data_IF_137833205718
#
_entry.id   IF_137833205718
#
_cell.length_a   1.000
_cell.length_b   1.000
_cell.length_c   1.000
_cell.angle_alpha   90.00
_cell.angle_beta   90.00
_cell.angle_gamma   90.00
#
_symmetry.space_group_name_H-M   'P 1'
#
loop_
_entity.id
_entity.type
_entity.pdbx_description
1 polymer ?
#
# COMPACT_ATOMS: atom_id res chain seq x y z
N UNK A 1 3.99 -4.93 -26.65
CA UNK A 1 3.85 -4.36 -25.84
C UNK A 1 4.96 -3.42 -25.56
N UNK A 2 4.92 -2.38 -25.68
CA UNK A 2 5.70 -1.30 -25.37
C UNK A 2 5.79 -0.99 -23.64
N UNK A 3 6.75 -0.82 -22.96
CA UNK A 3 7.13 -0.42 -21.47
C UNK A 3 7.70 1.23 -21.68
N UNK A 4 7.25 2.38 -20.89
CA UNK A 4 7.86 3.46 -20.60
C UNK A 4 7.89 3.50 -18.99
N UNK A 5 9.19 3.94 -18.97
CA UNK A 5 9.79 3.59 -17.69
C UNK A 5 9.47 4.97 -16.63
N UNK A 6 8.50 4.60 -16.12
CA UNK A 6 8.07 5.76 -15.31
C UNK A 6 8.68 6.01 -13.84
N UNK A 7 8.87 5.45 -13.28
CA UNK A 7 10.28 5.37 -11.98
C UNK A 7 11.04 4.18 -12.08
N UNK A 8 12.34 4.93 -11.88
CA UNK A 8 13.78 4.05 -11.97
C UNK A 8 13.69 3.30 -10.31
N UNK A 9 14.57 2.32 -10.20
CA UNK A 9 14.96 1.46 -9.26
C UNK A 9 15.44 2.57 -8.18
N UNK A 10 16.41 3.37 -8.80
CA UNK A 10 17.12 4.58 -7.86
C UNK A 10 15.85 5.93 -7.22
N UNK A 11 15.31 5.50 -8.35
CA UNK A 11 13.78 6.46 -7.70
C UNK A 11 13.07 6.33 -6.71
N UNK A 12 13.23 4.88 -6.74
CA UNK A 12 12.26 4.36 -5.71
C UNK A 12 12.55 4.04 -4.63
N UNK A 13 13.73 3.75 -4.71
CA UNK A 13 14.90 4.01 -3.49
C UNK A 13 14.83 4.88 -2.68
N UNK A 14 15.26 6.46 -3.47
CA UNK A 14 14.99 7.48 -2.79
C UNK A 14 13.54 8.06 -2.59
N UNK A 15 12.53 7.71 -2.80
CA UNK A 15 11.09 7.76 -2.16
C UNK A 15 11.14 6.95 -1.06
N UNK A 16 10.94 5.86 -0.88
CA UNK A 16 11.08 5.07 -0.05
C UNK A 16 11.93 5.34 1.57
N UNK A 17 13.45 5.58 1.42
CA UNK A 17 13.76 6.14 2.28
C UNK A 17 13.20 7.47 2.76
N UNK A 18 12.56 8.71 1.75
CA UNK A 18 12.14 9.33 2.70
C UNK A 18 10.58 9.21 3.18
N UNK A 19 9.86 8.26 2.64
CA UNK A 19 9.00 7.94 3.67
C UNK A 19 9.28 7.02 4.92
N UNK A 20 10.20 6.31 5.08
CA UNK A 20 10.92 5.47 6.62
C UNK A 20 11.09 6.67 7.65
N UNK A 21 12.12 7.69 6.98
CA UNK A 21 12.50 8.89 7.63
C UNK A 21 10.99 9.65 8.22
N UNK A 22 10.19 9.71 7.19
CA UNK A 22 8.78 11.13 7.71
C UNK A 22 8.28 9.98 8.92
N UNK A 23 7.82 8.56 8.61
CA UNK A 23 6.92 7.71 9.23
C UNK A 23 7.56 7.56 11.02
N UNK A 24 8.99 6.89 10.71
CA UNK A 24 9.41 7.18 11.82
C UNK A 24 9.53 8.62 12.85
N UNK A 25 9.54 9.88 12.33
CA UNK A 25 10.17 10.90 13.08
C UNK A 25 8.07 11.06 13.59
N UNK A 26 7.48 10.67 13.26
CA UNK A 26 6.19 10.51 13.67
C UNK A 26 5.53 10.14 14.43
N UNK A 27 6.40 8.61 14.61
CA UNK A 27 6.34 7.19 15.33
C UNK A 27 7.35 7.41 16.46
N UNK A 28 7.94 8.48 16.75
CA UNK A 28 9.70 8.51 17.38
C UNK A 28 9.50 8.43 19.04
N UNK A 29 8.02 8.98 19.85
CA UNK A 29 7.77 8.96 21.50
C UNK A 29 7.27 7.49 21.69
N UNK A 30 7.70 7.26 22.72
CA UNK A 30 7.91 6.19 23.81
C UNK A 30 6.50 5.35 23.91
N UNK A 31 5.58 6.30 24.10
CA UNK A 31 4.21 5.84 24.00
C UNK A 31 3.76 5.10 22.44
N UNK A 32 4.39 5.42 21.13
CA UNK A 32 4.16 4.63 20.07
C UNK A 32 4.07 3.22 19.77
N UNK A 33 3.60 2.56 19.31
CA UNK A 33 3.75 1.20 19.19
C UNK A 33 3.56 0.88 17.85
N UNK A 34 4.11 0.96 16.74
CA UNK A 34 3.59 1.17 15.43
C UNK A 34 3.28 -0.52 15.13
N UNK A 35 2.63 -0.53 14.29
CA UNK A 35 2.14 -2.02 13.60
C UNK A 35 1.96 -1.47 11.97
N UNK A 36 2.58 -2.43 11.60
CA UNK A 36 2.66 -2.14 9.70
C UNK A 36 1.65 -3.31 9.33
N UNK A 37 0.49 -2.90 8.84
CA UNK A 37 -0.15 -4.15 8.36
C UNK A 37 -0.34 -3.66 6.39
N UNK A 38 0.39 -4.69 5.88
CA UNK A 38 0.62 -4.67 4.55
C UNK A 38 -0.27 -5.50 3.34
N UNK A 39 -1.12 -5.14 2.77
CA UNK A 39 -2.05 -5.58 1.72
C UNK A 39 -1.44 -6.42 0.53
N UNK A 40 -1.68 -7.99 0.49
CA UNK A 40 -1.61 -9.00 -0.16
C UNK A 40 -1.98 -8.64 -1.27
N UNK A 41 -1.24 -8.52 -3.05
CA UNK A 41 -0.27 -9.24 -2.68
C UNK A 41 0.92 -8.24 -3.60
N UNK A 42 0.23 -7.11 -3.65
CA UNK A 42 0.69 -5.39 -4.43
C UNK A 42 2.03 -5.09 -3.63
N UNK A 43 1.79 -5.35 -1.98
CA UNK A 43 2.55 -4.29 -1.44
C UNK A 43 4.12 -4.64 -0.91
N UNK A 44 4.10 -6.02 -0.81
CA UNK A 44 4.68 -6.81 0.02
C UNK A 44 6.44 -6.97 -0.24
N UNK A 45 6.68 -6.07 -1.97
CA UNK A 45 7.99 -5.40 -2.22
C UNK A 45 8.15 -4.19 -1.15
N UNK A 46 7.29 -3.47 -1.84
CA UNK A 46 6.99 -1.56 -0.90
C UNK A 46 6.94 -1.47 0.44
N UNK A 47 6.56 -2.96 1.24
CA UNK A 47 6.71 -3.11 2.53
C UNK A 47 8.04 -2.99 2.65
N UNK A 48 8.47 -3.99 1.98
CA UNK A 48 9.97 -4.58 2.83
C UNK A 48 11.31 -3.63 2.51
N UNK A 49 10.93 -3.08 1.75
CA UNK A 49 12.15 -1.89 1.71
C UNK A 49 11.50 -0.52 2.38
N UNK A 50 10.23 -0.50 2.51
CA UNK A 50 9.75 0.82 3.70
C UNK A 50 10.32 0.12 4.94
N UNK A 51 9.74 -0.82 5.75
CA UNK A 51 10.39 -0.95 6.91
C UNK A 51 12.05 -0.74 7.20
N UNK A 52 12.81 -0.85 5.81
CA UNK A 52 14.43 -1.36 6.49
C UNK A 52 14.53 0.14 6.44
N UNK A 53 13.70 1.28 6.06
CA UNK A 53 14.06 2.49 6.56
C UNK A 53 13.87 3.25 7.50
N UNK A 54 12.24 2.19 8.16
CA UNK A 54 12.06 2.69 9.85
C UNK A 54 12.53 2.54 10.88
N UNK A 55 12.73 3.68 11.79
CA UNK A 55 14.19 3.95 12.64
C UNK A 55 13.51 3.34 13.88
N UNK A 56 12.24 3.26 14.16
CA UNK A 56 11.30 3.01 15.28
C UNK A 56 11.03 1.27 15.27
N UNK A 57 10.80 0.61 16.53
CA UNK A 57 10.27 -0.33 16.69
C UNK A 57 9.15 -0.49 16.14
N UNK A 58 8.95 -1.43 14.98
CA UNK A 58 8.00 -2.27 14.43
C UNK A 58 6.94 -3.31 14.14
N UNK A 59 6.39 -3.64 14.56
CA UNK A 59 5.75 -5.08 14.17
C UNK A 59 4.78 -5.16 12.85
N UNK A 60 5.25 -6.34 12.11
CA UNK A 60 4.73 -6.13 10.47
C UNK A 60 4.01 -7.53 10.77
N UNK A 61 2.68 -7.54 9.53
CA UNK A 61 1.91 -8.58 9.54
C UNK A 61 1.25 -8.10 8.08
N UNK A 62 0.55 -9.29 7.89
CA UNK A 62 0.17 -9.00 6.03
C UNK A 62 -1.53 -9.35 6.23
N UNK A 63 -2.61 -9.18 5.18
CA UNK A 63 -3.75 -9.29 5.21
C UNK A 63 -3.91 -9.27 3.78
N UNK A 64 -4.32 -10.10 3.44
CA UNK A 64 -4.86 -11.13 1.66
C UNK A 64 -6.42 -10.32 1.29
N UNK A 65 -6.30 -9.76 0.90
CA UNK A 65 -8.06 -9.01 0.07
C UNK A 65 -8.34 -9.86 -0.99
N UNK A 66 -9.25 -10.09 -1.66
CA UNK A 66 -9.97 -10.27 -2.77
C UNK A 66 -10.72 -9.54 -3.80
N UNK A 67 -10.91 -9.60 -5.03
CA UNK A 67 -12.27 -8.54 -5.45
C UNK A 67 -12.78 -9.22 -5.75
N UNK A 68 -13.87 -9.16 -5.61
CA UNK A 68 -15.57 -9.86 -6.03
C UNK A 68 -15.04 -9.70 -7.87
N UNK A 69 -15.10 -10.48 -8.80
CA UNK A 69 -15.07 -10.72 -10.03
C UNK A 69 -13.59 -10.55 -10.80
N UNK A 70 -13.36 -11.32 -12.20
CA UNK A 70 -12.70 -11.45 -12.89
C UNK A 70 -12.52 -10.39 -14.31
N UNK A 71 -12.61 -9.01 -14.08
CA UNK A 71 -12.11 -7.96 -14.60
C UNK A 71 -11.26 -6.86 -14.24
N UNK A 72 -11.25 -5.75 -15.83
CA UNK A 72 -10.23 -4.63 -15.45
C UNK A 72 -11.10 -3.96 -14.51
N UNK A 73 -12.37 -3.77 -13.84
CA UNK A 73 -13.45 -2.61 -13.49
C UNK A 73 -13.07 -3.56 -11.64
N UNK A 74 -13.80 -3.07 -10.79
CA UNK A 74 -13.52 -3.36 -9.37
C UNK A 74 -15.05 -3.39 -9.37
N UNK A 75 -15.82 -4.27 -9.13
CA UNK A 75 -17.14 -4.72 -8.77
C UNK A 75 -17.73 -3.66 -7.17
N UNK A 76 -16.64 -3.05 -6.76
CA UNK A 76 -16.61 -2.60 -5.06
C UNK A 76 -16.42 -3.45 -4.11
N UNK A 77 -16.89 -5.08 -4.23
CA UNK A 77 -17.25 -5.64 -2.94
C UNK A 77 -15.70 -5.98 -2.90
N UNK A 78 -14.69 -5.84 -1.93
CA UNK A 78 -13.64 -6.27 -1.87
C UNK A 78 -14.04 -7.45 -0.12
N UNK A 79 -13.35 -8.74 -0.17
CA UNK A 79 -13.79 -9.44 0.81
C UNK A 79 -11.97 -9.56 1.35
N UNK A 80 -11.60 -9.98 2.76
CA UNK A 80 -11.07 -10.24 3.74
C UNK A 80 -10.45 -11.63 3.45
N UNK A 81 -9.08 -11.95 2.73
CA UNK A 81 -9.19 -13.74 2.63
C UNK A 81 -8.71 -14.30 4.02
N UNK A 82 -7.55 -13.64 4.22
CA UNK A 82 -6.73 -13.25 5.67
C UNK A 82 -6.55 -12.27 6.52
N UNK A 83 -7.12 -12.05 7.90
CA UNK A 83 -7.77 -11.60 8.68
C UNK A 83 -6.85 -11.90 9.57
N UNK A 84 -6.28 -10.49 10.64
CA UNK A 84 -5.20 -10.73 11.64
C UNK A 84 -6.20 -11.44 12.88
N UNK A 85 -5.32 -12.26 13.40
CA UNK A 85 -5.45 -13.32 14.92
C UNK A 85 -4.82 -12.21 16.03
N UNK A 86 -4.35 -11.07 15.54
CA UNK A 86 -3.82 -10.43 16.92
C UNK A 86 -4.59 -9.34 17.52
N UNK A 87 -4.54 -9.25 18.93
CA UNK A 87 -5.24 -8.06 19.11
C UNK A 87 -4.59 -6.89 18.72
N UNK A 88 -5.03 -5.47 18.13
CA UNK A 88 -4.80 -4.31 18.23
C UNK A 88 -4.94 -3.13 18.61
N UNK A 89 -5.80 -3.35 20.08
CA UNK A 89 -5.98 -1.99 20.81
C UNK A 89 -4.95 -0.95 21.11
N UNK A 90 -3.92 -1.94 21.18
CA UNK A 90 -2.69 -0.99 22.20
C UNK A 90 -1.65 -0.29 21.00
N UNK A 91 -2.15 -0.75 19.04
CA UNK A 91 -1.31 0.06 18.24
C UNK A 91 -1.76 1.11 17.72
N UNK A 92 -0.84 1.40 17.11
CA UNK A 92 -0.61 2.49 16.40
C UNK A 92 -0.18 1.85 14.34
N UNK A 93 -2.15 1.43 14.49
CA UNK A 93 -1.97 1.04 13.01
C UNK A 93 -1.58 1.64 11.87
N UNK A 94 -0.58 1.10 10.96
CA UNK A 94 -0.03 1.95 9.47
C UNK A 94 -0.40 0.45 8.91
N UNK A 95 -1.31 1.18 7.49
CA UNK A 95 -2.11 0.00 6.40
C UNK A 95 -0.95 1.01 5.13
N UNK A 96 -0.85 -0.67 4.63
CA UNK A 96 0.54 -0.55 3.80
C UNK A 96 0.14 -0.86 2.08
N UNK A 97 -0.24 -0.49 1.58
CA UNK A 97 -0.46 -1.00 -0.16
C UNK A 97 0.12 -0.10 -1.32
N UNK A 98 0.30 -1.32 -2.30
CA UNK A 98 0.99 -0.52 -3.26
C UNK A 98 0.31 0.55 -4.53
N UNK A 99 -0.71 0.25 -4.25
CA UNK A 99 -1.61 1.69 -4.82
C UNK A 99 -2.80 1.72 -4.58
N UNK A 100 -3.44 3.13 -4.15
CA UNK A 100 -4.75 3.67 -3.82
C UNK A 100 -5.33 4.05 -5.10
N UNK A 101 -6.04 3.10 -5.71
CA UNK A 101 -7.19 3.41 -7.03
C UNK A 101 -8.47 4.13 -6.74
N UNK A 102 -9.51 3.42 -7.12
CA UNK A 102 -11.13 3.68 -6.67
C UNK A 102 -10.92 3.47 -4.72
N UNK A 103 -10.00 3.15 -4.27
CA UNK A 103 -10.30 3.53 -2.80
C UNK A 103 -10.88 2.41 -2.13
N UNK A 104 -11.40 1.75 -2.42
CA UNK A 104 -12.77 0.38 -2.15
C UNK A 104 -11.81 -0.60 -0.75
N UNK A 105 -10.76 -0.60 -1.37
CA UNK A 105 -9.77 -2.26 -0.73
C UNK A 105 -8.98 -1.26 0.51
N UNK A 106 -8.53 -0.48 0.41
CA UNK A 106 -7.95 0.66 1.65
C UNK A 106 -8.98 0.89 2.29
N UNK A 107 -10.24 1.59 1.73
CA UNK A 107 -11.56 1.48 3.01
C UNK A 107 -12.05 0.59 3.61
N UNK A 108 -12.38 -0.56 2.83
CA UNK A 108 -12.96 -1.37 3.37
C UNK A 108 -12.13 -2.25 4.94
N UNK A 109 -10.45 -2.86 4.33
CA UNK A 109 -9.57 -2.67 5.35
C UNK A 109 -9.55 -1.89 6.89
N UNK A 110 -9.61 -0.85 6.28
CA UNK A 110 -9.53 0.67 7.00
C UNK A 110 -11.18 0.11 8.19
N UNK A 111 -12.33 0.26 7.48
CA UNK A 111 -13.05 0.29 8.45
C UNK A 111 -13.41 -1.33 9.21
N UNK A 112 -12.67 -2.51 8.29
CA UNK A 112 -12.45 -3.93 9.37
C UNK A 112 -11.78 -3.63 10.63
N UNK A 113 -10.35 -2.51 10.19
CA UNK A 113 -9.60 -2.38 11.30
C UNK A 113 -10.07 -1.69 12.39
N UNK A 114 -10.78 -0.05 12.04
CA UNK A 114 -11.14 0.62 12.84
C UNK A 114 -12.43 -0.12 14.03
N UNK A 115 -13.06 -0.87 13.38
CA UNK A 115 -13.93 -1.52 14.56
C UNK A 115 -13.35 -2.63 15.89
N UNK A 116 -12.01 -2.88 15.56
CA UNK A 116 -10.97 -3.27 16.61
C UNK A 116 -10.23 -2.51 17.95
N UNK A 117 -10.48 -1.21 17.47
CA UNK A 117 -10.23 -0.40 18.27
C UNK A 117 -9.17 0.17 18.57
N UNK A 118 -8.07 0.21 17.37
CA UNK A 118 -6.75 0.16 17.46
C UNK A 118 -5.99 2.31 18.03
N UNK A 119 -4.99 2.16 18.71
CA UNK A 119 -4.86 3.16 19.31
C UNK A 119 -4.80 4.32 18.45
N UNK A 120 -4.16 3.95 17.42
CA UNK A 120 -4.40 5.30 15.81
C UNK A 120 -4.13 4.58 14.97
N UNK A 121 -5.27 5.41 13.83
CA UNK A 121 -5.00 4.61 12.11
C UNK A 121 -4.05 5.24 11.27
N UNK A 122 -3.42 5.33 10.58
CA UNK A 122 -2.94 5.77 9.40
C UNK A 122 -2.83 4.79 8.13
N UNK A 123 -2.56 5.52 6.98
CA UNK A 123 -2.63 4.89 5.61
C UNK A 123 -0.95 5.17 4.71
N UNK A 124 -0.86 4.29 4.37
CA UNK A 124 0.21 4.30 3.26
C UNK A 124 0.15 3.64 1.97
N UNK A 125 0.44 4.82 1.00
CA UNK A 125 -0.12 4.00 -0.41
C UNK A 125 1.91 4.62 -0.85
N UNK A 126 2.33 3.65 -1.94
CA UNK A 126 3.23 4.35 -2.67
C UNK A 126 2.88 5.07 -4.52
N UNK A 127 1.71 4.65 -4.71
CA UNK A 127 1.22 5.03 -5.70
C UNK A 127 -0.37 5.31 -5.33
N UNK A 128 -0.59 6.66 -5.75
CA UNK A 128 -1.62 7.17 -5.95
C UNK A 128 -2.34 7.79 -6.65
N UNK A 129 -3.71 7.44 -7.01
CA UNK A 129 -4.67 8.14 -8.73
C UNK A 129 -5.88 8.60 -7.89
N UNK A 130 -5.48 9.67 -7.49
CA UNK A 130 -7.18 10.73 -6.66
C UNK A 130 -8.07 10.65 -8.00
N UNK A 131 -7.82 10.57 -9.38
CA UNK A 131 -8.78 11.03 -10.36
C UNK A 131 -9.40 9.79 -10.37
N UNK A 132 -9.31 8.82 -9.99
CA UNK A 132 -10.27 7.29 -9.71
C UNK A 132 -11.10 7.21 -8.94
N UNK A 133 -10.95 7.55 -7.45
CA UNK A 133 -11.46 7.86 -6.35
C UNK A 133 -12.94 7.71 -6.20
N UNK A 134 -13.80 6.46 -5.70
CA UNK A 134 -14.82 6.70 -5.93
C UNK A 134 -15.52 6.62 -4.35
N UNK A 135 -14.23 6.79 -3.31
CA UNK A 135 -14.94 6.54 -1.89
C UNK A 135 -14.42 7.68 -1.34
N UNK A 136 -14.99 8.38 -0.04
CA UNK A 136 -14.00 9.49 0.56
C UNK A 136 -13.15 8.60 1.39
N UNK A 137 -11.82 8.71 1.05
CA UNK A 137 -10.30 8.37 1.08
C UNK A 137 -9.33 8.94 1.32
N UNK A 138 -8.32 9.63 1.72
CA UNK A 138 -6.82 10.38 1.85
C UNK A 138 -6.25 9.20 2.66
N UNK A 139 -5.44 10.06 1.79
CA UNK A 139 -3.77 8.87 2.24
C UNK A 139 -3.24 10.01 3.05
N UNK A 140 -2.77 9.10 4.62
CA UNK A 140 -1.57 10.05 5.04
C UNK A 140 -0.23 9.77 4.70
N UNK A 141 0.05 9.13 4.10
CA UNK A 141 2.06 9.07 3.21
C UNK A 141 1.54 8.16 2.23
N UNK A 142 1.75 9.16 0.72
CA UNK A 142 1.91 8.87 -0.74
C UNK A 142 3.15 8.99 -0.96
N UNK A 143 4.12 8.16 -1.85
CA UNK A 143 5.11 7.71 -2.28
C UNK A 143 5.03 8.94 -3.71
N UNK A 144 3.95 8.41 -4.94
CA UNK A 144 3.94 9.23 -5.74
C UNK A 144 2.15 9.67 -6.47
N UNK A 145 1.75 10.96 -6.67
CA UNK A 145 1.07 10.72 -7.37
C UNK A 145 0.96 10.97 -9.17
N UNK A 146 -0.02 9.83 -9.42
CA UNK A 146 0.26 9.42 -10.59
C UNK A 146 -1.31 9.48 -11.37
N UNK A 147 -1.27 9.52 -12.80
CA UNK A 147 -2.08 9.88 -13.63
C UNK A 147 -2.85 8.26 -14.27
N UNK A 148 -3.88 8.02 -14.82
CA UNK A 148 -4.31 6.59 -14.82
C UNK A 148 -4.11 6.04 -16.07
N UNK A 149 -2.90 5.21 -15.32
CA UNK A 149 -2.01 4.58 -16.70
C UNK A 149 -2.01 3.07 -16.22
N UNK A 150 -1.90 2.16 -16.83
CA UNK A 150 -1.62 0.73 -16.49
C UNK A 150 -0.14 0.74 -15.87
N UNK A 151 0.03 0.43 -15.23
CA UNK A 151 1.55 0.08 -14.84
C UNK A 151 1.93 -1.52 -14.56
N UNK A 152 3.07 -1.38 -14.00
CA UNK A 152 3.25 -2.94 -13.42
C UNK A 152 5.08 -2.67 -13.03
N UNK A 153 5.02 -3.78 -12.49
CA UNK A 153 6.89 -3.74 -11.79
C UNK A 153 7.02 -3.36 -10.15
N UNK A 154 7.58 -3.85 -9.27
CA UNK A 154 7.94 -2.80 -7.81
C UNK A 154 6.85 -3.80 -7.12
N UNK A 155 6.76 -5.20 -7.33
CA UNK A 155 5.15 -5.33 -6.35
C UNK A 155 4.10 -5.42 -7.61
N UNK A 156 3.58 -4.45 -8.49
CA UNK A 156 2.03 -4.66 -9.06
C UNK A 156 3.12 -5.85 -10.40
N UNK A 157 1.75 -6.08 -10.97
CA UNK A 157 1.24 -7.22 -12.06
C UNK A 157 0.65 -6.01 -13.28
N UNK A 158 1.44 -7.37 -14.22
CA UNK A 158 0.59 -7.11 -15.68
C UNK A 158 0.01 -8.45 -15.57
N UNK A 159 -1.09 -8.98 -15.90
CA UNK A 159 -1.45 -10.27 -16.10
C UNK A 159 -0.58 -11.50 -14.69
N UNK A 160 -0.24 -12.08 -14.88
CA UNK A 160 0.53 -12.86 -13.74
C UNK A 160 1.94 -12.81 -13.32
N UNK A 161 2.25 -11.83 -13.76
CA UNK A 161 3.73 -11.25 -14.27
C UNK A 161 4.19 -10.01 -13.98
N UNK A 162 5.46 -9.81 -13.70
CA UNK A 162 6.25 -8.52 -13.72
C UNK A 162 6.55 -7.93 -12.27
N UNK A 163 5.68 -8.67 -11.22
CA UNK A 163 6.07 -7.97 -9.69
C UNK A 163 7.62 -7.65 -9.35
N UNK A 164 8.17 -8.68 -9.63
CA UNK A 164 9.81 -8.70 -9.75
C UNK A 164 10.43 -7.55 -10.13
N UNK A 165 10.06 -6.88 -11.03
CA UNK A 165 10.81 -6.21 -11.76
C UNK A 165 10.94 -4.62 -10.93
N UNK A 166 12.50 -4.36 -10.86
CA UNK A 166 13.04 -3.40 -9.66
C UNK A 166 12.79 -1.99 -10.25
N UNK A 167 12.24 -1.95 -11.30
CA UNK A 167 11.42 -0.34 -11.34
C UNK A 167 9.57 -0.49 -11.70
N UNK A 168 8.64 1.00 -11.66
CA UNK A 168 7.79 0.81 -12.57
C UNK A 168 7.79 1.24 -13.72
N UNK A 169 6.78 0.78 -14.70
CA UNK A 169 7.03 1.28 -16.01
C UNK A 169 5.06 0.88 -16.34
N UNK A 170 5.17 2.00 -17.29
CA UNK A 170 3.36 2.25 -18.12
C UNK A 170 3.20 0.89 -19.20
N UNK A 171 2.44 0.40 -19.40
CA UNK A 171 2.11 -1.03 -19.88
C UNK A 171 1.28 -0.39 -21.37
N UNK A 172 2.20 -0.39 -22.11
CA UNK A 172 1.71 0.62 -23.49
C UNK A 172 0.65 -0.24 -24.74
N UNK A 173 -0.44 -0.88 -24.24
CA UNK A 173 -0.93 -2.07 -25.11
C UNK A 173 -1.20 -0.69 -26.53
N UNK A 174 -0.51 -1.66 -27.93
CA UNK A 174 -0.67 -1.32 -29.24
C UNK A 174 -2.33 -1.53 -29.82
#
# INVERSE_FOLDING_TARGET
>A
MKKNILYSKEKIEEKVKELGLTISSDYQNEDKNLLIISLLRGSFIFTADLVRHITVPVRIEFMETSSYGFGKESTGKVEIVSGLTIDISDYDVLIVDDILDSGHTMKTVYDFLKKRNPKSMKTCTFLDKPSRRQVDMNVDYTGFVIEDKFIAGYGLNYGHHYRNTPYIFEVIEN
#
